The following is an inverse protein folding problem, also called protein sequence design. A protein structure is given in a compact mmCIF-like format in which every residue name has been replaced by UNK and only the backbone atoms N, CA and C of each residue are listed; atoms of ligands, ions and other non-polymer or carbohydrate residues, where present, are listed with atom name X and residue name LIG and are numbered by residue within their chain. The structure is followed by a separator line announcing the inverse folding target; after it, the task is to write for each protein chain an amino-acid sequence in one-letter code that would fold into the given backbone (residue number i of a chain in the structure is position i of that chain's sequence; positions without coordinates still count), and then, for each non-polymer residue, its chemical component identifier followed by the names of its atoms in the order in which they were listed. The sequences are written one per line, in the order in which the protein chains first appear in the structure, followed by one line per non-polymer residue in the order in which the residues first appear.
data_IF_994666919881
#
_entry.id   IF_994666919881
#
_cell.length_a   1.000
_cell.length_b   1.000
_cell.length_c   1.000
_cell.angle_alpha   90.00
_cell.angle_beta   90.00
_cell.angle_gamma   90.00
#
_symmetry.space_group_name_H-M   'P 1'
#
loop_
_entity.id
_entity.type
_entity.pdbx_description
1 polymer ?
#
# COMPACT_ATOMS: atom_id res chain seq x y z
N UNK A 1 -0.43 -20.26 -17.21
CA UNK A 1 0.75 -20.71 -15.96
C UNK A 1 1.82 -20.18 -16.44
N UNK A 2 2.36 -18.93 -15.40
CA UNK A 2 3.55 -18.70 -15.30
C UNK A 2 4.54 -19.36 -14.10
N UNK A 3 5.97 -19.06 -15.47
CA UNK A 3 6.69 -19.55 -14.33
C UNK A 3 7.19 -19.33 -12.84
N UNK A 4 7.41 -20.35 -11.60
CA UNK A 4 7.83 -19.72 -10.41
C UNK A 4 9.16 -19.86 -10.73
N UNK A 5 9.69 -18.20 -10.11
CA UNK A 5 10.71 -17.80 -10.53
C UNK A 5 11.49 -17.84 -9.15
N UNK A 6 12.12 -18.63 -8.73
CA UNK A 6 13.04 -19.36 -7.76
C UNK A 6 14.03 -19.03 -7.53
N UNK A 7 14.39 -17.79 -8.23
CA UNK A 7 15.99 -17.24 -8.10
C UNK A 7 15.66 -15.77 -7.26
N UNK A 8 16.38 -15.40 -6.77
CA UNK A 8 15.98 -13.92 -5.90
C UNK A 8 16.06 -12.64 -6.73
N UNK A 9 15.29 -11.51 -6.49
CA UNK A 9 15.31 -10.43 -7.36
C UNK A 9 16.35 -9.67 -7.32
N UNK A 10 17.57 -10.09 -7.13
CA UNK A 10 19.17 -9.54 -7.06
C UNK A 10 19.17 -8.36 -8.19
N UNK A 11 18.54 -9.08 -9.37
CA UNK A 11 18.93 -8.37 -10.90
C UNK A 11 18.20 -7.45 -11.15
N UNK A 12 16.86 -7.34 -10.43
CA UNK A 12 16.21 -6.29 -10.45
C UNK A 12 17.09 -5.01 -9.94
N UNK A 13 17.97 -5.15 -9.07
CA UNK A 13 18.06 -3.96 -7.97
C UNK A 13 19.30 -3.44 -8.74
N UNK A 14 20.02 -4.73 -10.09
CA UNK A 14 21.49 -4.14 -10.39
C UNK A 14 20.89 -3.37 -11.56
N UNK A 15 19.86 -3.64 -12.01
CA UNK A 15 19.18 -2.96 -13.60
C UNK A 15 18.92 -1.64 -12.94
N UNK A 16 18.03 -1.31 -12.01
CA UNK A 16 16.82 -0.66 -12.28
C UNK A 16 18.14 1.02 -11.83
N UNK A 17 19.08 1.10 -10.89
CA UNK A 17 19.56 2.15 -10.57
C UNK A 17 20.46 2.50 -12.45
N UNK A 18 20.60 1.66 -13.27
CA UNK A 18 21.44 1.94 -13.64
C UNK A 18 20.06 2.75 -15.33
N UNK A 19 19.10 2.22 -15.04
CA UNK A 19 18.41 2.51 -16.36
C UNK A 19 17.69 4.19 -15.57
N UNK A 20 17.82 5.28 -16.91
CA UNK A 20 16.52 6.01 -16.66
C UNK A 20 15.51 6.51 -16.98
N UNK A 21 14.86 6.23 -16.37
CA UNK A 21 13.32 5.84 -16.99
C UNK A 21 12.41 7.18 -17.33
N UNK A 22 12.19 7.50 -19.07
CA UNK A 22 11.63 8.28 -19.26
C UNK A 22 10.99 8.99 -18.10
N UNK A 23 10.16 9.98 -18.12
CA UNK A 23 9.12 10.78 -17.12
C UNK A 23 7.68 10.05 -18.74
N UNK A 24 8.18 9.70 -19.75
CA UNK A 24 6.74 9.19 -20.45
C UNK A 24 6.51 7.71 -19.94
N UNK A 25 7.39 7.22 -19.56
CA UNK A 25 6.97 5.96 -19.31
C UNK A 25 6.55 5.16 -18.34
N UNK A 26 6.11 3.61 -18.27
CA UNK A 26 5.79 3.33 -17.09
C UNK A 26 6.39 2.28 -16.38
N UNK A 27 6.56 1.99 -15.06
CA UNK A 27 8.13 1.50 -14.71
C UNK A 27 6.77 0.20 -13.90
N UNK A 28 7.01 -1.37 -14.83
CA UNK A 28 6.27 -2.31 -13.79
C UNK A 28 7.25 -3.34 -13.49
N UNK A 29 7.31 -3.52 -12.43
CA UNK A 29 7.84 -4.29 -11.18
C UNK A 29 7.01 -5.34 -10.68
N UNK A 30 7.95 -6.54 -11.28
CA UNK A 30 7.04 -7.73 -10.15
C UNK A 30 7.76 -8.93 -10.00
N UNK A 31 7.71 -9.05 -8.40
CA UNK A 31 8.69 -10.10 -7.76
C UNK A 31 7.83 -10.85 -6.65
N UNK A 32 9.18 -11.61 -5.84
CA UNK A 32 8.78 -11.95 -4.44
C UNK A 32 8.88 -11.59 -3.71
N UNK A 33 8.75 -10.77 -2.33
CA UNK A 33 9.47 -11.30 -1.36
C UNK A 33 9.75 -12.08 -0.40
N UNK A 34 10.84 -12.32 -0.03
CA UNK A 34 11.34 -13.06 0.47
C UNK A 34 12.27 -13.12 2.24
N UNK A 35 11.96 -14.41 2.75
CA UNK A 35 12.42 -14.29 3.95
C UNK A 35 11.87 -13.06 5.27
N UNK A 36 12.28 -13.40 6.51
CA UNK A 36 11.56 -13.05 7.29
C UNK A 36 11.51 -10.92 7.41
N UNK A 37 12.92 -10.74 7.24
CA UNK A 37 13.37 -9.11 7.04
C UNK A 37 13.01 -8.80 5.74
N UNK A 38 12.47 -9.37 4.39
CA UNK A 38 11.70 -9.01 3.22
C UNK A 38 10.99 -7.90 2.92
N UNK A 39 11.23 -6.84 2.67
CA UNK A 39 10.22 -5.72 2.40
C UNK A 39 10.01 -5.55 0.72
N UNK A 40 9.85 -3.72 0.16
CA UNK A 40 9.89 -3.54 -1.21
C UNK A 40 11.30 -3.24 -1.75
N UNK A 41 12.20 -3.26 -0.66
CA UNK A 41 13.83 -3.02 -0.80
C UNK A 41 14.53 -4.26 -1.44
N UNK A 42 13.76 -5.36 -2.01
CA UNK A 42 13.91 -6.60 -2.37
C UNK A 42 14.18 -6.48 -4.36
N UNK A 43 12.78 -5.12 -4.31
CA UNK A 43 12.18 -5.01 -5.79
C UNK A 43 12.42 -3.71 -5.97
N UNK A 44 12.97 -2.78 -5.61
CA UNK A 44 12.79 -1.22 -5.65
C UNK A 44 14.56 -1.13 -4.95
N UNK A 45 15.24 -0.38 -6.02
CA UNK A 45 16.19 -0.15 -5.30
C UNK A 45 15.88 1.17 -4.18
N UNK A 46 16.97 1.71 -3.14
CA UNK A 46 16.68 2.55 -2.43
C UNK A 46 17.05 4.42 -3.09
N UNK A 47 16.39 4.76 -3.13
CA UNK A 47 16.22 6.43 -3.91
C UNK A 47 17.75 7.03 -3.13
N UNK A 48 18.48 6.90 -2.11
CA UNK A 48 19.61 7.50 -2.02
C UNK A 48 21.09 6.95 -3.25
N UNK A 49 20.68 5.80 -3.70
CA UNK A 49 21.73 5.42 -4.78
C UNK A 49 21.61 6.53 -5.80
N UNK A 50 20.77 7.03 -6.38
CA UNK A 50 20.70 7.15 -7.54
C UNK A 50 19.54 8.48 -7.46
N UNK A 51 19.21 9.02 -7.09
CA UNK A 51 18.47 10.41 -7.28
C UNK A 51 17.31 10.23 -8.89
N UNK A 52 18.53 10.48 -9.71
CA UNK A 52 17.71 10.39 -11.09
C UNK A 52 17.27 8.69 -12.01
N UNK A 53 17.38 8.14 -11.08
CA UNK A 53 16.96 6.93 -11.30
C UNK A 53 15.37 6.25 -11.30
N UNK A 54 14.38 7.70 -10.74
CA UNK A 54 13.05 7.85 -10.56
C UNK A 54 12.86 8.87 -10.35
N UNK A 55 13.20 9.96 -11.36
CA UNK A 55 12.91 11.37 -11.28
C UNK A 55 11.39 11.68 -11.04
N UNK A 56 10.59 10.20 -11.03
CA UNK A 56 8.94 11.04 -11.57
C UNK A 56 8.25 10.49 -9.78
N UNK A 57 8.99 9.77 -8.88
CA UNK A 57 8.40 10.02 -7.71
C UNK A 57 7.98 11.20 -6.98
N UNK A 58 8.61 12.40 -7.50
CA UNK A 58 8.40 13.74 -7.22
C UNK A 58 6.93 14.18 -6.89
N UNK A 59 6.59 13.45 -8.27
CA UNK A 59 5.03 13.68 -9.08
C UNK A 59 4.18 13.00 -8.54
N UNK A 60 3.97 11.78 -7.74
CA UNK A 60 3.09 11.12 -7.53
C UNK A 60 2.37 11.44 -6.47
N UNK A 61 1.19 11.56 -7.36
CA UNK A 61 -0.20 12.36 -6.04
C UNK A 61 -0.88 11.58 -5.59
N UNK A 62 -1.43 10.32 -5.99
CA UNK A 62 -2.23 9.20 -5.91
C UNK A 62 -1.53 8.08 -5.77
N UNK A 63 -1.28 6.89 -4.84
CA UNK A 63 -1.44 5.55 -4.80
C UNK A 63 -2.25 4.72 -4.56
N UNK A 64 -2.35 3.71 -5.15
CA UNK A 64 -3.62 2.74 -5.36
C UNK A 64 -2.34 1.51 -4.38
N UNK A 65 -2.62 1.44 -2.90
CA UNK A 65 -1.91 0.28 -2.35
C UNK A 65 -3.31 -0.89 -1.91
N UNK A 66 -3.65 -2.07 -3.12
CA UNK A 66 -4.22 -3.24 -3.17
C UNK A 66 -2.96 -3.99 -2.29
N UNK A 67 -4.03 -5.09 -0.90
CA UNK A 67 -3.79 -5.77 0.10
C UNK A 67 -4.70 -7.23 -0.44
N UNK A 68 -3.86 -7.95 -0.99
CA UNK A 68 -4.45 -9.51 -1.37
C UNK A 68 -5.26 -10.11 -0.44
N UNK A 69 -5.51 -10.98 -0.60
CA UNK A 69 -6.18 -12.12 0.56
C UNK A 69 -4.97 -12.98 0.82
N UNK A 70 -5.22 -13.84 2.20
CA UNK A 70 -4.54 -13.85 3.10
C UNK A 70 -3.97 -15.28 2.30
N UNK A 71 -4.80 -15.99 1.77
CA UNK A 71 -4.77 -17.18 0.64
C UNK A 71 -3.42 -16.68 -0.47
N UNK A 72 -3.65 -15.58 -1.29
CA UNK A 72 -3.38 -15.55 -2.66
C UNK A 72 -1.90 -14.65 -2.05
N UNK A 73 -1.62 -14.05 -1.23
CA UNK A 73 -0.15 -13.37 -0.47
C UNK A 73 0.13 -12.39 -1.70
N UNK A 74 -0.95 -12.03 -2.34
CA UNK A 74 -0.85 -11.30 -4.20
C UNK A 74 -0.50 -10.17 -4.06
N UNK A 75 -0.18 -8.99 -3.72
CA UNK A 75 -0.11 -7.18 -3.30
C UNK A 75 0.14 -6.58 -4.38
N UNK A 76 -0.62 -5.67 -4.76
CA UNK A 76 -0.53 -4.45 -6.03
C UNK A 76 -0.01 -2.91 -5.50
N UNK A 77 0.82 -2.60 -5.39
CA UNK A 77 1.43 -1.04 -5.63
C UNK A 77 1.18 -0.11 -6.93
N UNK A 78 0.27 0.88 -7.29
CA UNK A 78 0.39 1.68 -8.39
C UNK A 78 0.08 3.09 -8.28
N UNK A 79 0.95 3.70 -8.79
CA UNK A 79 1.28 5.34 -8.09
C UNK A 79 0.93 5.88 -9.43
N UNK A 80 0.31 7.38 -9.41
CA UNK A 80 -0.22 8.09 -10.44
C UNK A 80 0.24 9.47 -10.67
N UNK A 81 0.90 10.11 -11.85
CA UNK A 81 0.59 11.80 -11.60
C UNK A 81 0.01 12.20 -12.35
N UNK A 82 -0.60 13.21 -11.25
CA UNK A 82 -1.80 14.19 -11.84
C UNK A 82 -1.55 14.38 -14.14
N UNK A 83 -2.67 14.49 -14.67
CA UNK A 83 -2.56 14.77 -15.89
C UNK A 83 -2.49 13.73 -16.93
N UNK A 84 -1.71 12.35 -15.88
CA UNK A 84 -0.84 11.24 -16.74
C UNK A 84 -2.26 10.23 -16.87
N UNK A 85 -2.87 10.25 -17.67
CA UNK A 85 -3.77 9.05 -17.63
C UNK A 85 -3.88 7.53 -17.46
N UNK A 86 -2.23 7.17 -16.60
CA UNK A 86 -1.73 6.05 -16.71
C UNK A 86 -0.55 6.55 -15.19
N UNK A 87 -0.42 4.72 -14.77
CA UNK A 87 0.73 4.22 -13.81
C UNK A 87 2.08 5.23 -14.06
N UNK A 88 2.75 5.65 -12.60
CA UNK A 88 3.97 6.15 -13.18
C UNK A 88 4.93 4.73 -12.75
N UNK A 89 4.68 4.21 -11.51
CA UNK A 89 5.10 3.12 -10.76
C UNK A 89 4.28 1.97 -10.92
N UNK A 90 4.37 0.64 -11.18
CA UNK A 90 3.29 -0.81 -10.28
C UNK A 90 4.48 -1.58 -10.04
N UNK A 91 4.17 -1.89 -8.83
CA UNK A 91 4.88 -2.83 -7.94
C UNK A 91 3.73 -4.01 -8.03
N UNK A 92 3.70 -5.29 -8.77
CA UNK A 92 3.39 -6.79 -8.28
C UNK A 92 4.44 -7.41 -7.11
N UNK A 93 3.69 -7.74 -5.90
CA UNK A 93 4.08 -8.42 -4.92
C UNK A 93 3.55 -9.54 -4.20
N UNK A 94 4.56 -10.85 -4.47
CA UNK A 94 4.18 -11.69 -3.34
C UNK A 94 4.61 -11.87 -2.16
N UNK A 95 4.36 -12.06 -0.93
CA UNK A 95 5.10 -12.93 0.03
C UNK A 95 4.92 -14.34 0.02
N UNK A 96 5.46 -14.75 1.49
CA UNK A 96 5.18 -16.45 1.72
C UNK A 96 3.70 -16.53 2.29
N UNK A 97 3.37 -17.86 1.83
CA UNK A 97 2.07 -18.03 2.27
C UNK A 97 1.94 -17.58 3.80
N UNK A 98 3.06 -18.33 4.59
CA UNK A 98 2.99 -18.11 5.94
C UNK A 98 4.05 -16.94 7.01
N UNK A 99 4.31 -15.81 5.99
CA UNK A 99 4.67 -14.97 6.25
C UNK A 99 3.52 -13.68 6.04
N UNK A 100 2.73 -13.70 7.62
CA UNK A 100 1.54 -12.80 7.75
C UNK A 100 1.91 -10.97 7.76
N UNK A 101 3.19 -10.87 8.11
CA UNK A 101 3.67 -9.69 8.89
C UNK A 101 3.91 -8.91 7.29
N UNK A 102 4.39 -9.50 5.90
CA UNK A 102 5.34 -8.86 4.63
C UNK A 102 4.34 -7.58 4.14
N UNK A 103 2.94 -7.36 4.44
CA UNK A 103 2.21 -6.66 4.45
C UNK A 103 2.09 -5.58 5.17
N UNK A 104 2.43 -5.65 6.51
CA UNK A 104 2.81 -4.67 7.76
C UNK A 104 4.00 -4.05 7.12
N UNK A 105 5.57 -4.88 6.78
CA UNK A 105 6.66 -4.37 6.65
C UNK A 105 6.64 -3.69 5.10
N UNK A 106 5.75 -3.74 4.42
CA UNK A 106 5.64 -3.12 3.14
C UNK A 106 5.35 -1.78 3.47
N UNK A 107 4.00 -1.55 4.06
CA UNK A 107 3.66 -0.37 4.27
C UNK A 107 4.53 0.31 5.33
N UNK A 108 5.33 -0.07 6.11
CA UNK A 108 6.00 0.41 7.44
C UNK A 108 7.20 1.31 5.90
N UNK A 109 7.55 0.52 5.62
CA UNK A 109 8.90 1.17 4.37
C UNK A 109 8.81 1.44 2.98
N UNK A 110 7.31 2.16 3.04
CA UNK A 110 6.39 2.61 1.75
C UNK A 110 7.21 4.18 1.63
N UNK A 111 7.24 4.72 2.75
CA UNK A 111 7.48 6.10 2.66
C UNK A 111 9.11 6.67 2.14
N UNK A 112 10.25 5.60 3.00
CA UNK A 112 11.62 5.14 2.34
C UNK A 112 11.70 4.41 1.07
N UNK A 113 11.25 3.65 0.71
CA UNK A 113 11.48 3.39 -0.60
C UNK A 113 10.60 4.07 -1.74
N UNK A 114 10.03 4.66 -1.82
CA UNK A 114 8.72 5.19 -2.55
C UNK A 114 8.45 6.50 -1.96
N UNK A 115 9.60 7.18 -2.18
CA UNK A 115 9.51 8.95 -1.25
C UNK A 115 8.45 9.79 -1.94
N UNK A 116 6.83 10.15 -1.76
CA UNK A 116 6.16 10.55 -1.97
C UNK A 116 5.63 12.15 -1.93
N UNK A 117 6.50 12.89 -1.71
CA UNK A 117 6.74 14.28 -1.22
C UNK A 117 5.24 15.07 -1.19
N UNK A 118 4.61 14.39 -2.68
CA UNK A 118 3.63 15.24 -3.17
C UNK A 118 2.15 14.37 -3.42
N UNK A 119 2.07 13.24 -2.35
CA UNK A 119 1.06 12.44 -2.04
C UNK A 119 -0.15 12.93 -1.39
N UNK A 120 -1.22 13.20 -2.27
CA UNK A 120 -3.11 14.05 -2.17
C UNK A 120 -3.91 12.58 -1.43
N UNK A 121 -3.36 11.97 -2.63
CA UNK A 121 -5.19 11.10 -2.62
C UNK A 121 -4.46 9.28 -2.41
N UNK A 122 -4.62 8.71 -1.22
CA UNK A 122 -4.15 7.42 -0.82
C UNK A 122 -5.64 6.53 -1.44
N UNK A 123 -5.31 5.44 -2.13
CA UNK A 123 -6.60 4.55 -2.12
C UNK A 123 -6.11 3.13 -1.67
N UNK A 124 -6.46 2.41 -0.65
CA UNK A 124 -6.04 1.84 0.20
C UNK A 124 -7.25 0.94 -0.27
N UNK A 125 -6.99 -0.56 -0.67
CA UNK A 125 -7.92 -1.48 -0.72
C UNK A 125 -7.38 -3.17 0.23
N UNK A 126 -8.30 -3.65 0.53
CA UNK A 126 -7.64 -5.05 1.71
C UNK A 126 -8.68 -6.10 1.32
N UNK A 127 -8.64 -7.35 0.32
CA UNK A 127 -9.15 -8.02 0.83
C UNK A 127 -8.81 -9.06 1.90
N UNK A 128 -8.04 -8.50 2.74
CA UNK A 128 -7.84 -9.54 3.78
C UNK A 128 -9.09 -9.26 5.08
N UNK A 129 -9.55 -10.30 5.73
CA UNK A 129 -10.70 -10.12 6.90
C UNK A 129 -10.66 -9.11 7.67
N UNK A 130 -9.33 -9.29 8.74
CA UNK A 130 -9.24 -8.86 9.63
C UNK A 130 -7.76 -8.08 9.88
N UNK A 131 -7.32 -6.62 9.87
CA UNK A 131 -6.71 -6.01 9.78
C UNK A 131 -5.71 -6.56 11.15
N UNK A 132 -4.91 -6.70 10.68
CA UNK A 132 -4.05 -7.28 12.05
C UNK A 132 -3.58 -5.65 12.67
N UNK A 133 -3.42 -5.71 14.17
CA UNK A 133 -2.73 -4.55 14.94
C UNK A 133 -1.67 -3.45 14.27
N UNK A 134 -0.54 -4.80 14.08
CA UNK A 134 0.85 -4.21 13.02
C UNK A 134 0.95 -3.57 11.88
N UNK A 135 -0.29 -3.95 11.27
CA UNK A 135 -1.01 -3.34 9.90
C UNK A 135 -1.53 -2.22 10.53
N UNK A 136 -2.15 -1.96 10.98
CA UNK A 136 -3.12 -0.71 11.29
C UNK A 136 -1.79 0.48 11.63
N UNK A 137 -1.29 -0.25 12.71
CA UNK A 137 0.13 0.75 13.25
C UNK A 137 0.72 1.42 11.90
N UNK A 138 1.36 0.59 10.99
CA UNK A 138 1.73 1.00 10.04
C UNK A 138 1.41 1.91 9.20
N UNK A 139 0.22 1.66 8.64
CA UNK A 139 -1.13 2.57 7.78
C UNK A 139 -0.91 3.91 8.62
N UNK A 140 -0.97 3.83 10.24
CA UNK A 140 -1.14 4.88 11.18
C UNK A 140 -0.31 5.76 10.51
N UNK A 141 1.21 5.24 10.79
CA UNK A 141 2.93 6.22 10.47
C UNK A 141 2.83 6.26 8.91
N UNK A 142 2.20 5.47 7.86
CA UNK A 142 2.46 6.18 6.75
C UNK A 142 1.46 7.21 6.14
N UNK A 143 0.20 7.59 6.99
CA UNK A 143 -0.35 8.39 6.76
C UNK A 143 -0.38 9.60 7.75
N UNK A 144 0.51 9.55 9.01
CA UNK A 144 0.80 10.70 9.34
C UNK A 144 2.07 11.40 8.85
N UNK A 145 3.25 10.64 8.43
CA UNK A 145 4.33 10.83 7.28
C UNK A 145 4.15 11.71 6.41
N UNK A 146 2.66 11.80 5.72
CA UNK A 146 1.70 12.31 4.76
C UNK A 146 1.02 13.35 4.58
N UNK A 147 1.27 14.55 5.45
CA UNK A 147 0.68 15.98 6.03
C UNK A 147 -0.32 16.48 4.73
N UNK A 148 0.14 16.20 3.57
CA UNK A 148 -0.22 16.60 2.75
C UNK A 148 -1.58 15.88 1.95
N UNK A 149 -2.29 14.79 2.69
CA UNK A 149 -3.22 13.89 2.03
C UNK A 149 -4.40 14.74 2.29
N UNK A 150 -5.20 15.15 1.34
CA UNK A 150 -6.48 15.70 1.43
C UNK A 150 -7.68 15.10 1.21
N UNK A 151 -7.54 13.76 0.38
CA UNK A 151 -8.31 12.69 -0.05
C UNK A 151 -7.86 11.22 0.53
N UNK A 152 -8.80 10.29 1.08
CA UNK A 152 -8.46 9.06 1.45
C UNK A 152 -9.74 8.11 0.28
N UNK A 153 -9.64 6.67 -0.02
CA UNK A 153 -10.54 6.26 -0.72
C UNK A 153 -10.27 4.89 0.06
N UNK A 154 -11.43 4.17 1.20
CA UNK A 154 -11.41 3.30 1.12
C UNK A 154 -12.13 2.40 0.87
N UNK A 155 -11.62 1.04 0.37
CA UNK A 155 -12.23 -0.20 -0.16
C UNK A 155 -12.17 -1.35 0.47
N UNK A 156 -13.24 -2.07 0.58
CA UNK A 156 -13.42 -2.97 0.87
C UNK A 156 -13.24 -3.40 2.47
N UNK A 157 -12.51 -4.71 3.07
CA UNK A 157 -11.91 -4.31 4.60
C UNK A 157 -11.32 -3.23 5.11
N UNK A 158 -10.45 -2.44 4.39
CA UNK A 158 -10.22 -1.56 4.38
C UNK A 158 -10.84 -0.10 5.17
N UNK A 159 -12.10 -0.41 4.87
CA UNK A 159 -12.84 0.29 5.70
C UNK A 159 -12.82 0.25 7.17
N UNK A 160 -12.16 -0.94 7.91
CA UNK A 160 -11.64 -0.66 9.33
C UNK A 160 -10.80 0.23 9.95
N UNK A 161 -10.32 1.35 8.73
CA UNK A 161 -9.54 2.02 9.43
C UNK A 161 -10.23 3.33 9.72
N UNK A 162 -11.80 3.07 9.08
CA UNK A 162 -12.57 4.39 9.48
C UNK A 162 -12.50 4.83 10.87
N UNK A 163 -12.44 3.98 11.98
CA UNK A 163 -12.31 4.53 13.17
C UNK A 163 -11.24 4.91 13.44
N UNK A 164 -9.77 4.40 12.52
CA UNK A 164 -8.62 5.26 12.95
C UNK A 164 -8.74 6.88 12.52
N UNK A 165 -9.23 7.45 11.25
CA UNK A 165 -9.45 8.08 10.73
C UNK A 165 -10.77 9.28 11.62
N UNK A 166 -11.65 8.96 11.84
CA UNK A 166 -13.09 9.58 12.54
C UNK A 166 -12.86 9.60 14.21
N UNK A 167 -12.78 8.61 14.79
CA UNK A 167 -12.79 8.22 16.39
C UNK A 167 -11.49 8.80 16.84
N UNK A 168 -10.41 8.88 16.59
CA UNK A 168 -9.50 9.03 17.37
C UNK A 168 -9.30 11.02 18.00
N UNK A 169 -9.97 11.13 18.43
CA UNK A 169 -10.03 12.89 18.94
C UNK A 169 -8.93 13.79 19.59
N UNK A 170 -7.38 13.27 19.06
CA UNK A 170 -6.28 14.06 19.10
C UNK A 170 -5.31 13.49 18.58
N UNK A 171 -5.40 12.67 17.62
CA UNK A 171 -4.50 11.98 16.21
C UNK A 171 -4.76 12.57 14.79
N UNK A 172 -5.01 13.87 14.35
CA UNK A 172 -5.35 14.41 13.01
C UNK A 172 -3.88 13.82 12.20
N UNK A 173 -4.47 12.70 12.13
CA UNK A 173 -3.77 11.92 10.79
C UNK A 173 -3.19 12.53 9.53
N UNK A 174 -4.06 13.06 9.29
CA UNK A 174 -4.22 14.08 7.77
C UNK A 174 -5.17 15.15 8.07
N UNK A 175 -4.14 16.30 8.23
CA UNK A 175 -4.88 17.73 9.02
C UNK A 175 -5.27 18.10 7.65
N UNK A 176 -5.18 17.67 6.59
CA UNK A 176 -6.06 18.54 5.70
C UNK A 176 -6.98 17.42 4.70
N UNK A 177 -7.64 16.49 5.48
CA UNK A 177 -8.08 15.55 4.76
C UNK A 177 -9.67 15.81 4.84
N UNK A 178 -10.04 16.24 3.45
CA UNK A 178 -11.36 16.93 3.24
C UNK A 178 -12.49 16.13 2.81
N UNK A 179 -11.71 14.87 1.80
CA UNK A 179 -12.59 13.79 1.45
C UNK A 179 -12.05 12.78 1.37
N UNK A 180 -13.47 12.02 2.39
CA UNK A 180 -13.37 10.56 2.52
C UNK A 180 -13.97 9.78 1.89
N UNK A 181 -13.89 8.76 0.50
CA UNK A 181 -14.63 8.10 -0.01
C UNK A 181 -14.44 6.49 0.42
N UNK A 182 -15.56 5.82 0.74
CA UNK A 182 -15.98 4.26 0.72
C UNK A 182 -16.64 3.96 -0.21
N UNK A 183 -15.85 2.89 -0.60
CA UNK A 183 -16.35 1.75 -1.59
C UNK A 183 -16.04 0.18 -1.15
N UNK A 184 -16.89 -0.75 -1.80
CA UNK A 184 -16.66 -2.16 -1.47
C UNK A 184 -16.44 -2.63 -2.93
N UNK A 185 -16.21 -3.94 -2.94
CA UNK A 185 -15.95 -4.66 -4.43
C UNK A 185 -17.31 -4.78 -5.06
N UNK A 186 -17.03 -4.06 -6.06
CA UNK A 186 -18.65 -3.81 -7.29
C UNK A 186 -18.15 -5.06 -7.68
N UNK A 187 -19.16 -6.55 -7.39
CA UNK A 187 -19.94 -7.05 -8.12
C UNK A 187 -20.88 -7.72 -7.76
N UNK A 188 -21.07 -7.90 -6.20
CA UNK A 188 -22.10 -9.20 -5.86
C UNK A 188 -22.20 -8.69 -4.37
N UNK A 189 -21.65 -8.24 -4.12
CA UNK A 189 -22.32 -8.11 -2.09
C UNK A 189 -22.64 -6.45 -1.87
N UNK A 190 -23.65 -6.41 -1.64
CA UNK A 190 -24.15 -5.29 -0.24
C UNK A 190 -23.34 -5.59 0.73
N UNK A 191 -23.00 -3.88 1.03
CA UNK A 191 -21.99 -3.36 2.09
C UNK A 191 -23.40 -4.32 3.27
N UNK A 192 -23.40 -5.30 3.88
CA UNK A 192 -24.03 -5.42 5.20
C UNK A 192 -23.53 -5.13 6.08
N UNK A 193 -24.43 -4.55 7.16
CA UNK A 193 -24.61 -3.71 8.02
C UNK A 193 -23.70 -4.50 9.56
N UNK A 194 -24.08 -5.58 9.17
CA UNK A 194 -23.45 -6.81 10.16
C UNK A 194 -21.39 -6.78 9.99
N UNK A 195 -21.39 -6.29 8.58
CA UNK A 195 -19.60 -6.20 8.58
C UNK A 195 -18.95 -4.62 9.23
N UNK A 196 -19.93 -3.70 9.58
CA UNK A 196 -19.56 -2.83 10.35
C UNK A 196 -19.72 -2.92 12.01
N UNK A 197 -19.98 -3.68 12.32
CA UNK A 197 -20.75 -4.32 13.63
C UNK A 197 -20.04 -5.52 14.65
N UNK A 198 -19.30 -6.31 13.51
CA UNK A 198 -18.24 -7.41 14.33
C UNK A 198 -17.04 -7.07 14.93
N UNK A 199 -16.93 -5.42 14.66
CA UNK A 199 -15.16 -4.81 15.36
C UNK A 199 -16.21 -4.54 17.14
N UNK A 200 -17.05 -4.74 17.13
CA UNK A 200 -17.37 -4.01 18.55
C UNK A 200 -17.31 -5.51 19.89
N UNK A 201 -17.69 -6.62 19.05
CA UNK A 201 -18.11 -8.41 19.90
C UNK A 201 -16.97 -9.15 20.47
N UNK A 202 -15.41 -8.34 20.35
CA UNK A 202 -14.50 -9.06 20.74
C UNK A 202 -14.05 -9.03 21.99
N UNK A 203 -14.74 -7.59 22.72
CA UNK A 203 -13.93 -7.37 24.21
C UNK A 203 -15.02 -8.10 25.51
N UNK A 204 -16.19 -8.41 25.00
CA UNK A 204 -17.22 -8.47 25.68
C UNK A 204 -17.27 -10.07 26.40
N UNK A 205 -16.92 -10.76 25.79
CA UNK A 205 -16.24 -12.19 26.43
C UNK A 205 -15.82 -12.88 27.93
N UNK A 206 -14.84 -11.49 28.03
CA UNK A 206 -14.09 -11.96 29.38
C UNK A 206 -14.55 -11.39 30.62
N UNK A 207 -15.78 -11.52 31.02
CA UNK A 207 -16.31 -11.76 32.24
C UNK A 207 -16.82 -12.35 33.08
#
# INVERSE_FOLDING_TARGET
MYPKWYGGNHWILYILPRIEVPVACQLWVRGSITGQDGDLRQLLPEPSHNPLSMPMMAHISQLNLLLGREDANKHTLKSYIPDRGHHAIRVKFEGWMTDKQVTQRVVSNLGSVLPMPSLKHPILSSLIVALEPGLISALTGFLHSHSAIDAITLVDSAVQLLELLVVTPGRILCPLLDTLHLGGDDGSSKLDESTLLEGKLSDQSRQ
#
